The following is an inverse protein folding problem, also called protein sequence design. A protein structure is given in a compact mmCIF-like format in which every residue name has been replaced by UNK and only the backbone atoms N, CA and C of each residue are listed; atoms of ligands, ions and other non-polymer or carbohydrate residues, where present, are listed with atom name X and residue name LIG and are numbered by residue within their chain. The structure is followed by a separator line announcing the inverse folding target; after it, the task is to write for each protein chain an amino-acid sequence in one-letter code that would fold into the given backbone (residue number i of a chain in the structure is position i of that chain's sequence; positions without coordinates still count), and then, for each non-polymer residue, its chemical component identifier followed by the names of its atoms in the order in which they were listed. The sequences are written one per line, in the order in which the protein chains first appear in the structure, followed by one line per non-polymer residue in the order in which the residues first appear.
data_IF_187466590158
#
_entry.id   IF_187466590158
#
_cell.length_a   1.000
_cell.length_b   1.000
_cell.length_c   1.000
_cell.angle_alpha   90.00
_cell.angle_beta   90.00
_cell.angle_gamma   90.00
#
_symmetry.space_group_name_H-M   'P 1'
#
loop_
_entity.id
_entity.type
_entity.pdbx_description
1 polymer ?
#
# COMPACT_ATOMS: atom_id res chain seq x y z
N UNK A 1 8.74 16.75 -6.85
CA UNK A 1 7.63 16.83 -7.51
C UNK A 1 7.62 15.60 -7.56
N UNK A 2 6.44 14.67 -7.63
CA UNK A 2 6.19 13.06 -8.24
C UNK A 2 4.78 13.06 -9.11
N UNK A 3 5.16 12.23 -10.03
CA UNK A 3 4.06 12.32 -11.34
C UNK A 3 3.12 10.88 -10.28
N UNK A 4 1.53 11.87 -9.85
CA UNK A 4 1.23 10.81 -8.74
C UNK A 4 -0.41 10.26 -9.44
N UNK A 5 -0.16 10.36 -11.02
CA UNK A 5 -1.36 9.60 -12.15
C UNK A 5 -0.83 8.39 -12.58
N UNK A 6 0.05 7.51 -11.61
CA UNK A 6 0.38 6.17 -12.18
C UNK A 6 1.00 5.99 -11.23
N UNK A 7 1.50 4.27 -11.73
CA UNK A 7 1.35 3.08 -11.08
C UNK A 7 3.06 2.82 -10.20
N UNK A 8 3.28 2.77 -8.42
CA UNK A 8 4.35 2.23 -8.64
C UNK A 8 4.14 1.43 -7.94
N UNK A 9 5.52 0.15 -8.20
CA UNK A 9 5.96 -0.59 -7.01
C UNK A 9 5.63 -0.27 -5.33
N UNK A 10 4.82 -1.23 -4.30
CA UNK A 10 5.01 -0.12 -3.41
C UNK A 10 6.05 -1.11 -2.23
N UNK A 11 5.54 -2.95 -2.27
CA UNK A 11 6.48 -3.89 -1.91
C UNK A 11 5.87 -5.12 -2.31
N UNK A 12 7.09 -5.73 -2.21
CA UNK A 12 6.45 -7.14 -2.28
C UNK A 12 5.37 -7.93 -1.42
N UNK A 13 4.60 -8.63 -2.14
CA UNK A 13 3.81 -10.02 -1.18
C UNK A 13 4.16 -10.53 0.19
N UNK A 14 5.49 -10.64 0.73
CA UNK A 14 5.74 -11.55 1.49
C UNK A 14 5.97 -10.53 2.66
N UNK A 15 6.16 -8.84 2.24
CA UNK A 15 6.75 -8.03 3.16
C UNK A 15 5.28 -7.88 3.64
N UNK A 16 4.19 -7.94 3.14
CA UNK A 16 2.66 -7.85 4.00
C UNK A 16 1.95 -9.09 4.49
N UNK A 17 2.67 -10.28 4.21
CA UNK A 17 2.03 -11.97 4.91
C UNK A 17 1.19 -11.50 6.31
N UNK A 18 2.09 -11.29 6.80
CA UNK A 18 2.05 -11.38 8.60
C UNK A 18 1.87 -10.13 9.33
N UNK A 19 1.82 -9.00 8.97
CA UNK A 19 2.01 -7.74 9.43
C UNK A 19 1.26 -6.81 8.51
N UNK A 20 0.42 -5.57 8.80
CA UNK A 20 0.63 -4.16 8.14
C UNK A 20 1.91 -3.74 8.07
N UNK A 21 2.33 -2.95 6.61
CA UNK A 21 3.51 -2.53 6.66
C UNK A 21 3.35 -1.11 5.76
N UNK A 22 3.87 -0.16 7.15
CA UNK A 22 4.02 1.63 6.88
C UNK A 22 4.81 2.00 5.46
N UNK A 23 4.23 2.27 4.92
CA UNK A 23 5.60 3.10 3.79
C UNK A 23 5.22 3.98 3.32
N UNK A 24 6.38 5.33 2.89
CA UNK A 24 6.14 6.44 2.30
C UNK A 24 6.11 6.44 1.19
N UNK A 25 4.91 6.85 0.00
CA UNK A 25 5.25 6.83 -1.23
C UNK A 25 4.81 8.29 -2.03
N UNK A 26 5.90 8.88 -2.66
CA UNK A 26 4.95 9.82 -3.78
C UNK A 26 4.75 10.88 -2.60
N UNK A 27 5.37 11.16 -0.92
CA UNK A 27 4.46 11.59 0.08
C UNK A 27 3.77 11.72 0.62
N UNK A 28 3.03 10.40 0.57
CA UNK A 28 2.03 10.14 1.43
C UNK A 28 2.46 8.98 2.81
N UNK A 29 1.86 9.10 3.31
CA UNK A 29 1.79 7.91 4.71
C UNK A 29 1.25 6.85 3.99
N UNK A 30 1.58 5.80 3.43
CA UNK A 30 0.65 4.61 3.41
C UNK A 30 0.73 3.29 4.39
N UNK A 31 -0.38 2.52 4.70
CA UNK A 31 -0.87 0.97 4.78
C UNK A 31 -0.65 0.18 4.00
N UNK A 32 -0.48 -1.01 4.57
CA UNK A 32 -0.58 -2.11 3.32
C UNK A 32 -0.47 -3.50 3.92
N UNK A 33 -1.84 -4.14 3.98
CA UNK A 33 -2.03 -5.31 4.48
C UNK A 33 -2.80 -6.32 3.54
N UNK A 34 -3.07 -7.50 4.00
CA UNK A 34 -3.82 -8.12 3.62
C UNK A 34 -5.41 -8.09 3.86
N UNK A 35 -6.03 -8.05 3.43
CA UNK A 35 -8.26 -8.13 3.58
C UNK A 35 -8.50 -9.41 3.68
N UNK A 36 -9.72 -9.79 3.84
CA UNK A 36 -10.49 -10.87 3.33
C UNK A 36 -10.01 -11.10 2.09
N UNK A 37 -9.99 -12.92 2.10
CA UNK A 37 -9.99 -12.93 1.03
C UNK A 37 -8.18 -12.87 0.16
N UNK A 38 -7.50 -13.01 1.09
CA UNK A 38 -5.97 -12.44 0.97
C UNK A 38 -5.61 -10.95 -0.10
N UNK A 39 -6.80 -10.42 0.15
CA UNK A 39 -6.37 -9.37 -1.41
C UNK A 39 -5.67 -8.23 -0.67
N UNK A 40 -4.79 -7.57 -1.22
CA UNK A 40 -3.43 -6.32 -1.08
C UNK A 40 -5.07 -5.13 -1.09
N UNK A 41 -4.89 -4.56 0.39
CA UNK A 41 -5.55 -3.30 0.62
C UNK A 41 -4.19 -2.18 0.84
N UNK A 42 -4.35 -0.93 0.53
CA UNK A 42 -3.41 0.14 0.80
C UNK A 42 -4.83 1.19 1.64
N UNK A 43 -4.55 1.71 2.56
CA UNK A 43 -5.22 3.10 3.27
C UNK A 43 -4.30 4.01 3.25
N UNK A 44 -4.61 5.21 4.27
CA UNK A 44 -3.44 6.05 4.39
C UNK A 44 -3.03 5.58 6.01
N UNK A 45 -1.91 5.57 6.67
CA UNK A 45 -1.52 5.42 7.59
C UNK A 45 -1.68 6.45 8.99
N UNK A 46 -2.96 6.50 8.93
CA UNK A 46 -3.23 8.04 10.06
C UNK A 46 -4.79 7.31 10.52
N UNK A 47 -4.61 6.89 12.01
CA UNK A 47 -5.86 6.83 12.56
C UNK A 47 -6.95 7.88 12.90
N UNK A 48 -8.15 8.10 12.33
CA UNK A 48 -8.94 9.05 12.10
C UNK A 48 -9.39 9.64 13.64
N UNK A 49 -9.26 8.90 14.99
CA UNK A 49 -9.66 8.92 16.37
C UNK A 49 -8.34 10.24 16.24
N UNK A 50 -6.98 9.43 16.87
CA UNK A 50 -5.84 10.28 17.16
C UNK A 50 -4.79 10.28 16.74
N UNK A 51 -4.53 9.85 15.35
CA UNK A 51 -3.20 10.34 14.79
C UNK A 51 -2.54 9.25 14.79
N UNK A 52 -2.31 7.88 15.91
CA UNK A 52 -2.19 6.99 15.56
C UNK A 52 -1.16 6.59 13.99
N UNK A 53 -0.28 5.80 13.78
CA UNK A 53 -0.30 5.22 12.43
C UNK A 53 -0.86 3.68 12.68
N UNK A 54 -1.40 3.34 11.44
CA UNK A 54 -2.15 2.28 11.69
C UNK A 54 -1.33 1.36 11.05
N UNK A 55 -0.73 1.43 10.64
CA UNK A 55 1.11 0.56 10.43
C UNK A 55 1.59 0.10 11.78
N UNK A 56 1.23 0.32 12.32
CA UNK A 56 1.69 -0.13 13.72
C UNK A 56 0.32 -0.80 14.77
N UNK A 57 -0.75 -1.10 13.68
CA UNK A 57 -1.71 -1.85 14.12
C UNK A 57 -1.54 -3.38 14.09
N UNK A 58 -2.68 -4.70 13.86
CA UNK A 58 -2.75 -5.67 13.32
C UNK A 58 -3.93 -6.32 12.31
N UNK A 59 -4.02 -7.22 11.83
CA UNK A 59 -4.86 -7.62 10.80
C UNK A 59 -5.60 -8.13 11.47
N UNK A 60 -7.08 -8.29 11.64
CA UNK A 60 -7.96 -9.57 12.75
C UNK A 60 -9.29 -9.37 11.82
N UNK A 61 -9.67 -10.71 11.27
CA UNK A 61 -9.91 -11.27 10.61
C UNK A 61 -10.77 -10.17 9.23
N UNK A 62 -9.22 -9.72 8.40
CA UNK A 62 -8.91 -9.00 7.17
C UNK A 62 -9.04 -7.84 7.48
N UNK A 63 -9.53 -7.18 8.95
CA UNK A 63 -9.88 -5.95 9.05
C UNK A 63 -8.45 -5.23 9.52
N UNK A 64 -8.67 -4.04 9.44
CA UNK A 64 -6.96 -3.23 10.00
C UNK A 64 -7.77 -3.01 11.27
N UNK A 65 -6.70 -3.04 11.96
CA UNK A 65 -7.04 -3.02 13.82
C UNK A 65 -6.00 -1.83 14.38
N UNK A 66 -6.17 -0.50 14.96
CA UNK A 66 -5.53 0.24 15.30
C UNK A 66 -4.70 -0.34 16.67
N UNK A 67 -3.53 0.27 16.63
CA UNK A 67 -2.65 -0.86 17.67
C UNK A 67 -2.63 0.48 18.63
N UNK A 68 -3.52 1.54 18.71
CA UNK A 68 -3.22 2.46 19.82
C UNK A 68 -5.24 1.75 20.68
N UNK A 69 -6.20 2.66 20.23
CA UNK A 69 -7.22 2.08 20.79
C UNK A 69 -8.24 1.17 20.25
N UNK A 70 -7.48 0.22 19.43
CA UNK A 70 -8.68 -0.70 19.02
C UNK A 70 -9.55 -0.15 17.84
N UNK A 71 -9.49 0.97 17.02
CA UNK A 71 -10.57 1.37 15.84
C UNK A 71 -9.92 0.18 14.79
N UNK A 72 -11.25 -0.52 14.62
CA UNK A 72 -11.27 -1.27 13.39
C UNK A 72 -11.24 -0.36 12.02
N UNK A 73 -11.06 -0.56 10.97
CA UNK A 73 -10.84 0.29 9.50
C UNK A 73 -11.50 -1.14 8.71
N UNK A 74 -12.31 -0.53 7.90
CA UNK A 74 -12.53 -1.76 6.21
C UNK A 74 -11.83 -0.93 5.45
N UNK A 75 -11.58 -2.10 4.59
CA UNK A 75 -11.02 -1.96 3.26
C UNK A 75 -11.12 -0.63 2.38
N UNK A 76 -12.60 -0.23 2.31
CA UNK A 76 -12.67 1.05 2.25
C UNK A 76 -11.93 2.21 2.85
N UNK A 77 -11.84 2.24 4.08
CA UNK A 77 -10.65 3.27 5.04
C UNK A 77 -12.36 3.52 5.75
N UNK A 78 -13.44 2.92 5.53
CA UNK A 78 -14.48 3.51 6.59
C UNK A 78 -13.90 2.44 8.18
N UNK A 79 -14.67 3.76 9.23
CA UNK A 79 -14.22 3.18 10.46
C UNK A 79 -15.44 1.88 10.87
N UNK A 80 -14.95 0.63 11.33
CA UNK A 80 -16.09 -0.58 11.37
C UNK A 80 -16.61 -0.52 12.57
N UNK A 81 -15.57 -0.24 13.69
CA UNK A 81 -15.93 -0.63 15.09
C UNK A 81 -14.45 -0.08 16.34
N UNK A 82 -15.13 0.05 17.42
CA UNK A 82 -14.27 0.28 18.70
C UNK A 82 -14.37 -0.15 20.02
N UNK A 83 -13.57 -0.77 20.95
CA UNK A 83 -13.92 -1.16 22.19
C UNK A 83 -14.30 0.29 22.50
N UNK A 84 -15.85 0.29 23.54
CA UNK A 84 -16.59 1.25 24.50
C UNK A 84 -16.83 2.21 23.71
N UNK A 85 -17.14 1.96 22.17
CA UNK A 85 -17.28 3.45 21.51
C UNK A 85 -17.76 3.04 20.02
N UNK A 86 -19.07 4.25 20.00
CA UNK A 86 -19.30 4.34 18.64
C UNK A 86 -18.93 4.90 17.38
N UNK A 87 -18.26 4.45 16.73
CA UNK A 87 -17.15 4.97 15.79
C UNK A 87 -17.92 6.12 14.28
N UNK A 88 -19.45 5.83 14.16
CA UNK A 88 -19.95 6.62 12.79
C UNK A 88 -19.02 8.47 12.76
N UNK A 89 -18.83 8.46 13.76
CA UNK A 89 -18.97 10.33 14.02
C UNK A 89 -17.40 10.13 12.92
N UNK A 90 -16.72 9.65 13.45
CA UNK A 90 -15.30 9.63 12.71
C UNK A 90 -15.14 9.44 11.37
N UNK A 91 -14.40 10.31 10.68
CA UNK A 91 -13.98 10.57 9.16
C UNK A 91 -13.59 8.97 9.14
N UNK A 92 -13.39 9.00 7.58
CA UNK A 92 -12.98 7.81 7.01
C UNK A 92 -11.00 8.02 6.61
N UNK A 93 -10.32 7.63 6.48
CA UNK A 93 -9.26 7.31 5.77
C UNK A 93 -9.47 6.76 4.53
N UNK A 94 -8.44 8.21 3.75
CA UNK A 94 -8.01 7.50 2.17
C UNK A 94 -8.19 6.20 1.93
N UNK A 95 -8.33 5.70 1.03
CA UNK A 95 -7.85 4.40 0.36
C UNK A 95 -7.44 4.42 -1.02
N UNK A 96 -6.13 3.86 -1.01
CA UNK A 96 -5.51 4.09 -3.02
C UNK A 96 -6.06 2.86 -3.15
N UNK A 97 -5.86 2.87 -4.92
CA UNK A 97 -6.35 1.77 -5.64
C UNK A 97 -5.22 0.78 -5.24
N UNK A 98 -5.09 -0.45 -5.56
CA UNK A 98 -4.13 -1.40 -5.29
C UNK A 98 -4.36 -2.55 -6.38
N UNK A 99 -3.00 -3.21 -6.64
CA UNK A 99 -3.15 -4.48 -7.84
C UNK A 99 -1.94 -5.04 -7.49
N UNK A 100 -2.23 -6.52 -7.31
CA UNK A 100 -0.80 -7.04 -6.79
C UNK A 100 -1.14 -8.40 -8.41
N UNK A 101 0.02 -7.76 -9.11
CA UNK A 101 0.53 -8.44 -10.13
C UNK A 101 2.25 -8.60 -10.08
N UNK A 102 2.67 -9.49 -10.88
CA UNK A 102 4.16 -9.66 -11.67
C UNK A 102 5.05 -9.79 -10.32
N UNK A 103 4.58 -10.36 -9.36
CA UNK A 103 5.28 -10.48 -7.93
C UNK A 103 5.50 -9.37 -6.97
N UNK A 104 4.40 -8.31 -7.50
CA UNK A 104 4.87 -6.87 -6.85
C UNK A 104 3.12 -6.11 -6.22
N UNK A 105 3.34 -5.86 -5.23
CA UNK A 105 1.69 -4.59 -4.91
C UNK A 105 2.47 -3.41 -5.03
N UNK A 106 1.53 -3.13 -6.16
CA UNK A 106 1.09 -1.70 -7.37
C UNK A 106 0.53 -1.07 -6.37
N UNK A 107 0.71 0.37 -6.23
CA UNK A 107 -0.11 1.23 -5.68
C UNK A 107 -0.38 3.02 -6.73
N UNK A 108 -1.87 3.17 -6.61
CA UNK A 108 -2.09 4.72 -7.46
C UNK A 108 -2.17 5.69 -6.19
N UNK A 109 -0.96 6.11 -6.14
CA UNK A 109 -0.87 7.49 -5.51
C UNK A 109 -2.11 8.49 -5.95
N UNK A 110 -2.00 9.08 -6.64
CA UNK A 110 -2.68 10.47 -7.83
C UNK A 110 -4.61 9.95 -7.59
N UNK A 111 -4.73 10.49 -8.68
CA UNK A 111 -6.76 10.51 -8.90
C UNK A 111 -6.95 9.00 -8.91
N UNK A 112 -8.07 8.53 -7.72
CA UNK A 112 -8.26 6.92 -8.19
C UNK A 112 -9.05 6.88 -9.16
N UNK A 113 -9.79 7.55 -10.15
CA UNK A 113 -10.46 7.53 -11.03
C UNK A 113 -10.03 7.42 -12.53
N UNK A 114 -8.36 7.47 -12.37
CA UNK A 114 -7.59 7.36 -13.74
C UNK A 114 -6.83 6.24 -13.41
N UNK A 115 -6.59 5.24 -12.44
CA UNK A 115 -6.22 4.43 -11.42
C UNK A 115 -6.63 2.56 -12.56
N UNK A 116 -6.40 2.86 -14.09
CA UNK A 116 -6.23 1.96 -14.69
C UNK A 116 -5.52 0.87 -14.44
N UNK A 117 -5.60 -0.52 -14.21
CA UNK A 117 -4.49 -1.92 -14.28
C UNK A 117 -4.01 -1.89 -15.73
N UNK A 118 -4.41 -1.79 -16.54
CA UNK A 118 -3.87 -1.73 -17.86
C UNK A 118 -2.79 -1.25 -18.00
N UNK A 119 -2.47 0.17 -17.36
CA UNK A 119 -1.62 0.97 -17.28
C UNK A 119 -0.03 0.94 -16.54
N UNK A 120 -0.27 -0.72 -16.07
CA UNK A 120 1.04 -1.34 -15.38
C UNK A 120 1.78 -1.78 -16.48
N UNK A 121 2.86 -1.86 -16.63
CA UNK A 121 3.76 -2.07 -17.34
C UNK A 121 4.08 -3.58 -17.67
N UNK A 122 4.08 -3.67 -18.99
CA UNK A 122 4.19 -5.14 -19.04
C UNK A 122 5.68 -6.11 -18.92
N UNK A 123 5.56 -6.83 -17.93
CA UNK A 123 6.82 -7.57 -17.39
C UNK A 123 7.02 -8.75 -18.09
N UNK A 124 7.99 -9.32 -19.05
CA UNK A 124 8.00 -10.26 -19.54
C UNK A 124 8.39 -11.27 -19.28
N UNK A 125 9.45 -11.17 -18.11
CA UNK A 125 10.22 -12.03 -17.11
C UNK A 125 9.37 -12.37 -16.24
N UNK A 126 8.15 -11.93 -16.14
CA UNK A 126 7.04 -12.36 -15.17
C UNK A 126 6.34 -13.09 -15.03
N UNK A 127 6.27 -13.19 -16.82
CA UNK A 127 4.79 -14.29 -16.96
C UNK A 127 5.30 -15.39 -17.73
N UNK A 128 6.37 -14.97 -18.33
CA UNK A 128 7.59 -16.40 -19.46
C UNK A 128 7.81 -17.34 -18.42
N UNK A 129 7.42 -18.84 -18.44
CA UNK A 129 7.91 -19.59 -17.57
C UNK A 129 9.54 -19.98 -18.07
N UNK A 130 9.97 -19.59 -18.75
CA UNK A 130 10.91 -19.92 -19.28
C UNK A 130 12.22 -18.81 -18.28
N UNK A 131 11.96 -18.43 -17.55
CA UNK A 131 12.52 -17.07 -17.03
C UNK A 131 12.30 -17.50 -15.33
N UNK A 132 13.11 -17.54 -14.72
CA UNK A 132 13.58 -17.35 -13.28
C UNK A 132 14.03 -16.18 -12.96
N UNK A 133 13.46 -15.24 -11.78
CA UNK A 133 13.49 -13.79 -11.57
C UNK A 133 13.63 -14.16 -9.85
N UNK A 134 14.63 -12.92 -9.81
CA UNK A 134 15.33 -12.74 -8.10
C UNK A 134 15.29 -11.30 -7.98
N UNK A 135 15.81 -10.89 -6.62
CA UNK A 135 15.98 -9.53 -5.88
C UNK A 135 15.86 -8.92 -4.87
N UNK A 136 15.43 -7.65 -4.60
CA UNK A 136 15.80 -7.33 -3.32
C UNK A 136 15.19 -6.06 -3.08
N UNK A 137 15.52 -5.45 -2.10
CA UNK A 137 14.94 -4.23 -1.60
C UNK A 137 16.00 -3.05 -0.96
N UNK A 138 16.40 -2.26 -1.84
CA UNK A 138 17.33 -1.20 -1.62
C UNK A 138 16.38 0.25 -1.00
N UNK A 139 16.83 0.43 -0.12
CA UNK A 139 16.63 1.98 0.11
C UNK A 139 17.53 3.27 0.07
N UNK A 140 17.61 3.74 -0.69
CA UNK A 140 18.66 4.58 -1.01
C UNK A 140 18.33 6.07 -1.07
N UNK A 141 19.12 6.69 -0.17
CA UNK A 141 19.43 8.12 0.58
C UNK A 141 19.28 9.28 -0.83
N UNK A 142 18.49 8.96 -1.90
CA UNK A 142 18.82 10.18 -2.93
C UNK A 142 17.85 10.22 -3.67
N UNK A 143 17.20 11.37 -4.12
CA UNK A 143 15.95 11.56 -5.11
C UNK A 143 16.05 10.90 -6.17
N UNK A 144 15.15 10.09 -6.31
CA UNK A 144 14.44 8.48 -7.77
C UNK A 144 14.94 9.31 -9.16
N UNK A 145 14.74 10.47 -9.35
CA UNK A 145 15.51 10.53 -10.60
C UNK A 145 16.67 10.35 -10.94
N UNK A 146 17.54 10.66 -9.89
CA UNK A 146 19.28 10.05 -9.86
C UNK A 146 19.16 8.57 -10.00
N UNK A 147 18.44 7.60 -9.75
CA UNK A 147 18.71 6.57 -10.10
C UNK A 147 17.75 5.79 -10.97
N UNK A 148 16.86 6.66 -11.41
CA UNK A 148 16.70 6.40 -13.03
C UNK A 148 17.62 7.18 -13.88
N UNK A 149 18.30 8.17 -13.86
CA UNK A 149 19.68 8.37 -14.61
C UNK A 149 20.78 7.77 -14.28
N UNK A 150 21.06 6.81 -13.33
CA UNK A 150 22.13 5.75 -13.80
C UNK A 150 21.90 4.27 -14.06
N UNK A 151 20.21 4.01 -14.25
CA UNK A 151 19.86 2.92 -15.15
C UNK A 151 19.77 3.09 -16.19
N UNK A 152 19.37 4.02 -16.19
CA UNK A 152 19.69 4.55 -17.86
C UNK A 152 21.14 5.21 -18.53
N UNK A 153 22.20 4.96 -17.78
CA UNK A 153 23.74 4.95 -18.28
C UNK A 153 23.90 3.56 -18.76
N UNK A 154 25.07 3.43 -18.97
CA UNK A 154 25.93 2.22 -19.45
C UNK A 154 27.20 1.71 -18.66
#
# INVERSE_FOLDING_TARGET
MFPQDTWYVACTPDEIKDKPLGRMICGHRLVFYRGPDQQAVALEDFCPHRGAPLSLGKVCEGKLVCGYHGLEMGCDGKTVAMPGQRVHAFPGVRPFPVVERYGFIWVWPGDAAKADPALIPHLEWAVSPEWAYGGGLYHIGCDYRLMIDNLMDL
#
